data_IF_519677656782
#
_entry.id   IF_519677656782
#
_cell.length_a   1.000
_cell.length_b   1.000
_cell.length_c   1.000
_cell.angle_alpha   90.00
_cell.angle_beta   90.00
_cell.angle_gamma   90.00
#
_symmetry.space_group_name_H-M   'P 1'
#
loop_
_entity.id
_entity.type
_entity.pdbx_description
1 polymer ?
#
# COMPACT_ATOMS: atom_id res chain seq x y z
N UNK A 1 13.77 -2.48 -5.17
CA UNK A 1 13.12 -1.66 -6.42
C UNK A 1 11.59 -1.87 -5.56
N UNK A 2 11.34 -0.82 -5.44
CA UNK A 2 9.86 0.04 -4.92
C UNK A 2 8.14 -1.43 -5.48
N UNK A 3 8.70 -1.31 -6.87
CA UNK A 3 8.00 -2.55 -7.31
C UNK A 3 7.83 -3.81 -6.68
N UNK A 4 8.64 -4.05 -6.30
CA UNK A 4 8.47 -5.55 -5.23
C UNK A 4 7.39 -4.91 -4.12
N UNK A 5 7.00 -3.88 -3.85
CA UNK A 5 6.51 -3.79 -2.51
C UNK A 5 4.91 -3.80 -2.86
N UNK A 6 4.39 -4.12 -4.02
CA UNK A 6 3.22 -4.20 -4.49
C UNK A 6 2.58 -5.67 -4.17
N UNK A 7 1.74 -6.27 -3.55
CA UNK A 7 1.45 -7.93 -3.35
C UNK A 7 1.69 -8.08 -1.82
N UNK A 8 2.62 -7.46 -0.99
CA UNK A 8 2.72 -7.75 0.18
C UNK A 8 3.05 -6.96 0.87
N UNK A 9 2.60 -7.40 2.49
CA UNK A 9 1.74 -6.72 3.33
C UNK A 9 3.42 -5.29 3.69
N UNK A 10 2.70 -4.79 4.83
CA UNK A 10 3.58 -3.74 5.53
C UNK A 10 4.40 -4.16 6.39
N UNK A 11 3.93 -5.42 6.81
CA UNK A 11 4.41 -5.96 8.20
C UNK A 11 5.90 -6.76 7.29
N UNK A 12 5.59 -7.07 6.32
CA UNK A 12 6.62 -7.75 5.68
C UNK A 12 7.80 -7.05 4.72
N UNK A 13 7.79 -5.38 5.33
CA UNK A 13 8.89 -5.03 4.40
C UNK A 13 10.23 -4.94 4.91
N UNK A 14 11.28 -4.94 4.18
CA UNK A 14 12.47 -5.15 4.81
C UNK A 14 12.98 -3.69 5.31
N UNK A 15 14.23 -3.72 6.11
CA UNK A 15 14.29 -2.01 6.67
C UNK A 15 14.65 -1.46 5.07
N UNK A 16 15.30 -1.68 4.15
CA UNK A 16 15.42 -1.35 3.02
C UNK A 16 14.25 -0.70 2.58
N UNK A 17 13.48 -1.56 2.46
CA UNK A 17 12.07 -0.86 1.90
C UNK A 17 11.29 0.04 2.27
N UNK A 18 11.28 0.26 3.48
CA UNK A 18 10.84 1.33 4.63
C UNK A 18 11.80 2.24 4.16
N UNK A 19 12.96 2.30 4.30
CA UNK A 19 13.92 3.31 4.00
C UNK A 19 13.11 3.74 2.82
N UNK A 20 13.01 3.36 1.61
CA UNK A 20 13.07 3.34 -0.08
C UNK A 20 11.48 4.39 0.08
N UNK A 21 10.59 3.68 0.75
CA UNK A 21 9.23 4.05 0.68
C UNK A 21 8.84 5.23 1.75
N UNK A 22 9.55 5.46 2.90
CA UNK A 22 9.59 6.61 3.70
C UNK A 22 9.21 7.88 3.31
N UNK A 23 7.82 7.92 3.75
CA UNK A 23 7.18 9.53 3.64
C UNK A 23 6.01 9.42 2.32
N UNK A 24 5.92 8.22 1.62
CA UNK A 24 4.91 7.89 0.91
C UNK A 24 3.93 6.99 1.34
N UNK A 25 2.75 7.05 0.81
CA UNK A 25 1.63 6.33 1.02
C UNK A 25 1.12 5.22 0.24
N UNK A 26 1.01 4.16 0.75
CA UNK A 26 0.47 2.79 0.14
C UNK A 26 -1.52 2.47 0.32
N UNK A 27 -1.79 2.10 -0.40
CA UNK A 27 -3.20 1.44 -0.38
C UNK A 27 -3.33 0.03 -0.01
N UNK A 28 -3.96 0.06 1.15
CA UNK A 28 -3.91 -1.74 1.74
C UNK A 28 -5.60 -2.35 1.38
N UNK A 29 -5.50 -3.36 0.94
CA UNK A 29 -6.99 -4.13 1.03
C UNK A 29 -7.39 -4.15 2.31
N UNK A 30 -8.58 -3.62 2.13
CA UNK A 30 -9.81 -3.78 3.88
C UNK A 30 -10.51 -5.40 3.89
N UNK A 31 -10.01 -5.10 5.56
CA UNK A 31 -10.45 -6.62 5.95
C UNK A 31 -11.36 -6.56 5.47
N UNK A 32 -11.92 -8.00 5.05
CA UNK A 32 -13.38 -8.15 5.63
C UNK A 32 -13.85 -9.84 6.14
N UNK A 33 -14.70 -10.17 6.63
CA UNK A 33 -15.28 -11.51 7.06
C UNK A 33 -15.25 -12.47 6.06
N UNK A 34 -14.89 -12.41 4.57
CA UNK A 34 -15.13 -13.35 3.95
C UNK A 34 -13.48 -13.55 3.05
N UNK A 35 -12.58 -12.94 3.28
CA UNK A 35 -11.19 -12.25 2.99
C UNK A 35 -10.03 -12.64 3.78
N UNK A 36 -9.19 -13.36 3.81
CA UNK A 36 -7.93 -13.68 4.63
C UNK A 36 -7.02 -12.48 4.77
N UNK A 37 -7.19 -11.63 5.53
CA UNK A 37 -6.45 -10.40 5.95
C UNK A 37 -5.20 -10.36 5.86
N UNK A 38 -4.77 -9.81 4.31
CA UNK A 38 -2.95 -10.21 3.91
C UNK A 38 -3.05 -8.85 4.34
N UNK A 39 -3.67 -7.43 3.88
CA UNK A 39 -3.36 -6.83 3.69
C UNK A 39 -2.36 -5.68 2.95
N UNK A 40 -2.42 -6.54 1.28
CA UNK A 40 -1.20 -6.18 0.56
C UNK A 40 -1.28 -5.11 -0.03
N UNK A 41 -0.16 -4.42 -0.09
CA UNK A 41 -0.03 -3.03 -0.40
C UNK A 41 -0.24 -3.07 -2.57
N UNK A 42 -1.12 -2.16 -2.50
CA UNK A 42 -2.04 -2.17 -3.81
C UNK A 42 -1.93 -1.46 -4.74
N UNK A 43 -1.48 -0.17 -4.20
CA UNK A 43 -1.02 1.38 -4.63
C UNK A 43 -0.25 1.67 -4.07
N UNK A 44 0.96 2.79 -4.92
CA UNK A 44 2.04 3.20 -3.85
C UNK A 44 1.85 4.69 -4.47
N UNK A 45 1.88 5.29 -3.86
CA UNK A 45 2.22 7.11 -4.13
C UNK A 45 2.73 8.27 -3.22
N UNK A 46 3.23 9.48 -3.39
CA UNK A 46 3.12 10.54 -2.81
C UNK A 46 2.38 11.35 -2.34
N UNK A 47 1.31 10.51 -2.11
CA UNK A 47 -0.02 11.20 -1.46
C UNK A 47 -1.17 10.33 -2.01
N UNK A 48 -2.67 10.37 -1.18
CA UNK A 48 -3.31 9.52 -1.19
C UNK A 48 -4.11 9.41 -2.64
N UNK A 49 -4.21 11.14 -3.13
CA UNK A 49 -4.22 11.33 -4.74
C UNK A 49 -3.52 10.19 -5.39
N UNK A 50 -2.61 10.09 -5.42
CA UNK A 50 -2.02 9.12 -6.36
C UNK A 50 -2.09 7.75 -6.30
N UNK A 51 -2.36 7.08 -5.20
CA UNK A 51 -2.61 6.11 -4.55
C UNK A 51 -4.38 5.93 -5.38
N UNK A 52 -5.59 6.54 -5.12
CA UNK A 52 -6.38 6.28 -5.71
C UNK A 52 -6.13 6.21 -6.98
N UNK A 53 -5.66 7.42 -7.94
CA UNK A 53 -5.28 6.91 -9.32
C UNK A 53 -4.69 5.99 -9.78
N UNK A 54 -3.68 5.42 -8.94
CA UNK A 54 -3.09 3.83 -9.21
C UNK A 54 -4.45 2.89 -9.49
N UNK A 55 -4.99 2.74 -8.16
CA UNK A 55 -6.10 2.26 -8.16
C UNK A 55 -7.00 2.08 -9.35
N UNK A 56 -7.63 3.10 -9.52
CA UNK A 56 -8.74 3.45 -10.76
C UNK A 56 -8.19 3.05 -12.28
N UNK A 57 -7.16 3.23 -12.40
CA UNK A 57 -6.02 2.95 -13.23
C UNK A 57 -6.06 1.42 -13.77
N UNK A 58 -6.20 0.56 -12.79
CA UNK A 58 -6.32 -0.84 -12.36
C UNK A 58 -7.73 -1.29 -12.12
N UNK A 59 -8.68 -0.48 -12.49
CA UNK A 59 -9.91 -0.26 -12.30
C UNK A 59 -10.54 -1.27 -10.88
N UNK A 60 -9.97 -0.96 -10.13
CA UNK A 60 -10.12 -0.70 -8.64
C UNK A 60 -10.92 0.01 -7.99
N UNK A 61 -11.59 -0.03 -7.18
CA UNK A 61 -12.36 0.77 -6.30
C UNK A 61 -12.09 0.97 -4.90
N UNK A 62 -11.37 2.84 -4.97
CA UNK A 62 -10.74 3.14 -4.12
C UNK A 62 -11.52 2.98 -2.58
N UNK A 63 -12.89 3.11 -2.65
CA UNK A 63 -13.89 3.01 -1.25
C UNK A 63 -13.24 1.46 -0.46
N UNK A 64 -12.87 0.24 -1.30
CA UNK A 64 -12.29 -0.97 -0.75
C UNK A 64 -10.84 -1.01 -0.32
N UNK A 65 -10.29 0.51 -0.20
CA UNK A 65 -8.69 0.50 -0.06
C UNK A 65 -8.69 1.25 1.60
N UNK A 66 -7.84 1.15 2.67
CA UNK A 66 -7.43 2.17 3.41
C UNK A 66 -6.04 2.83 2.93
N UNK A 67 -5.61 3.64 3.38
CA UNK A 67 -4.52 4.70 3.18
C UNK A 67 -3.61 4.65 4.33
N UNK A 68 -2.41 4.21 3.85
CA UNK A 68 -1.37 4.57 4.99
C UNK A 68 0.20 5.35 4.75
N UNK A 69 0.23 5.83 5.46
CA UNK A 69 1.86 6.38 5.40
C UNK A 69 3.27 5.56 5.74
N UNK A 70 4.01 5.96 4.63
CA UNK A 70 5.03 4.50 5.53
C UNK A 70 5.92 5.83 6.35
N UNK A 71 6.31 5.10 7.70
CA UNK A 71 7.09 5.68 8.14
C UNK A 71 8.56 5.35 7.88
N UNK A 72 9.73 6.35 8.46
CA UNK A 72 10.96 5.37 9.15
C UNK A 72 11.07 3.94 10.16
N UNK A 73 11.46 3.73 9.68
CA UNK A 73 11.57 2.35 10.89
C UNK A 73 12.04 3.09 12.30
N UNK A 74 13.06 3.97 12.45
CA UNK A 74 13.01 4.69 13.66
C UNK A 74 13.48 5.75 13.69
#
# INVERSE_FOLDING_TARGET
>A
MTATAIGRSPERLTLEERFALAGKYVALEIYTPQAIPLRRIEAIGDSTGECVSGLKARGLDPERFEFMRITRPY
#
